data_IF_118732354185
#
_entry.id   IF_118732354185
#
_cell.length_a   1.000
_cell.length_b   1.000
_cell.length_c   1.000
_cell.angle_alpha   90.00
_cell.angle_beta   90.00
_cell.angle_gamma   90.00
#
_symmetry.space_group_name_H-M   'P 1'
#
loop_
_entity.id
_entity.type
_entity.pdbx_description
1 polymer ?
#
# COMPACT_ATOMS: atom_id res chain seq x y z
N UNK A 1 47.73 18.94 -11.73
CA UNK A 1 48.66 17.83 -12.77
C UNK A 1 48.60 16.70 -12.23
N UNK A 2 48.22 16.41 -10.75
CA UNK A 2 48.64 14.96 -10.57
C UNK A 2 47.45 14.36 -11.02
N UNK A 3 46.16 14.86 -10.95
CA UNK A 3 44.93 14.45 -11.18
C UNK A 3 44.95 13.92 -13.11
N UNK A 4 45.70 14.66 -13.61
CA UNK A 4 45.78 14.81 -15.22
C UNK A 4 46.93 13.07 -15.33
N UNK A 5 47.89 12.64 -14.32
CA UNK A 5 48.96 11.67 -14.61
C UNK A 5 47.56 10.53 -14.21
N UNK A 6 47.15 10.85 -12.93
CA UNK A 6 46.16 9.30 -12.39
C UNK A 6 45.08 9.19 -13.93
N UNK A 7 44.81 9.96 -14.11
CA UNK A 7 43.73 9.41 -15.37
C UNK A 7 44.20 8.77 -16.69
N UNK A 8 45.61 9.36 -16.88
CA UNK A 8 46.69 8.69 -18.21
C UNK A 8 47.12 7.36 -17.45
N UNK A 9 47.01 6.86 -16.34
CA UNK A 9 47.79 5.73 -15.76
C UNK A 9 46.53 4.70 -15.46
N UNK A 10 44.90 5.06 -15.18
CA UNK A 10 44.19 4.31 -15.85
C UNK A 10 43.63 4.21 -16.66
N UNK A 11 43.75 4.95 -17.50
CA UNK A 11 43.72 5.09 -19.49
C UNK A 11 44.69 4.08 -19.35
N UNK A 12 45.88 4.11 -19.24
CA UNK A 12 47.18 2.88 -19.53
C UNK A 12 47.01 1.56 -18.86
N UNK A 13 46.47 1.32 -17.66
CA UNK A 13 46.01 0.39 -17.31
C UNK A 13 44.89 -0.60 -18.22
N UNK A 14 43.81 0.35 -18.42
CA UNK A 14 42.34 -0.41 -19.27
C UNK A 14 43.12 -0.64 -20.54
N UNK A 15 44.10 -0.01 -20.98
CA UNK A 15 44.18 -0.32 -22.08
C UNK A 15 45.13 -1.83 -22.68
N UNK A 16 46.24 -1.86 -21.29
CA UNK A 16 46.76 -2.70 -21.17
C UNK A 16 45.87 -4.22 -20.67
N UNK A 17 45.18 -4.02 -19.85
CA UNK A 17 44.18 -4.97 -19.81
C UNK A 17 43.36 -5.26 -21.11
N UNK A 18 42.89 -4.31 -21.62
CA UNK A 18 42.08 -4.57 -23.06
C UNK A 18 43.22 -5.77 -23.99
N UNK A 19 44.67 -5.35 -24.12
CA UNK A 19 45.46 -5.53 -25.17
C UNK A 19 46.13 -6.89 -24.36
N UNK A 20 46.07 -6.84 -23.66
CA UNK A 20 46.50 -8.66 -22.97
C UNK A 20 44.90 -9.08 -22.72
N UNK A 21 43.80 -9.17 -23.08
CA UNK A 21 42.92 -9.68 -23.08
C UNK A 21 42.42 -10.15 -24.92
N UNK A 22 43.16 -8.89 -26.09
CA UNK A 22 43.37 -9.29 -27.34
C UNK A 22 44.62 -10.38 -27.59
N UNK A 23 45.41 -10.67 -26.90
CA UNK A 23 46.50 -11.03 -27.01
C UNK A 23 47.16 -12.13 -26.84
N UNK A 24 45.62 -12.91 -26.09
CA UNK A 24 46.64 -14.43 -25.72
C UNK A 24 46.23 -15.45 -26.79
N UNK A 25 47.05 -16.17 -27.33
CA UNK A 25 47.04 -16.57 -28.73
C UNK A 25 45.60 -17.84 -28.13
N UNK A 26 44.86 -17.22 -29.47
CA UNK A 26 43.76 -18.39 -29.48
C UNK A 26 43.98 -19.60 -29.88
N UNK A 27 43.61 -20.92 -29.24
CA UNK A 27 44.25 -22.38 -29.55
C UNK A 27 43.85 -22.63 -31.24
N UNK A 28 44.44 -23.06 -31.89
CA UNK A 28 44.26 -23.06 -33.29
C UNK A 28 42.89 -23.37 -33.65
N UNK A 29 42.13 -22.38 -34.05
CA UNK A 29 40.93 -22.34 -34.21
C UNK A 29 40.53 -23.65 -35.54
N UNK A 30 40.72 -24.86 -35.01
CA UNK A 30 40.23 -25.76 -35.98
C UNK A 30 38.79 -26.46 -35.40
N UNK A 31 38.21 -25.75 -35.11
CA UNK A 31 36.40 -26.30 -34.91
C UNK A 31 35.99 -26.78 -33.79
N UNK A 32 35.63 -25.66 -32.63
CA UNK A 32 34.93 -26.13 -31.48
C UNK A 32 34.14 -25.23 -30.78
N UNK A 33 32.97 -25.10 -31.04
CA UNK A 33 31.84 -24.18 -31.11
C UNK A 33 32.41 -23.00 -31.11
N UNK A 34 31.04 -21.75 -31.48
CA UNK A 34 31.23 -20.75 -31.75
C UNK A 34 31.79 -19.92 -30.68
N UNK A 35 32.73 -19.87 -30.24
CA UNK A 35 33.47 -18.67 -29.49
C UNK A 35 32.97 -17.60 -28.69
N UNK A 36 31.96 -17.07 -28.23
CA UNK A 36 31.03 -16.07 -27.81
C UNK A 36 29.42 -16.14 -28.62
N UNK A 37 29.43 -16.73 -29.12
CA UNK A 37 27.64 -17.76 -29.40
C UNK A 37 26.70 -17.15 -28.35
N UNK A 38 25.50 -16.38 -28.28
CA UNK A 38 24.85 -15.97 -27.26
C UNK A 38 25.21 -15.41 -26.39
N UNK A 39 26.21 -14.42 -26.51
CA UNK A 39 26.89 -13.76 -25.45
C UNK A 39 27.79 -13.90 -24.21
N UNK A 40 27.84 -15.70 -24.26
CA UNK A 40 28.32 -15.88 -23.48
C UNK A 40 30.19 -16.15 -23.81
N UNK A 41 30.81 -16.75 -22.41
CA UNK A 41 31.94 -16.78 -22.61
C UNK A 41 32.36 -18.13 -22.35
N UNK A 42 32.66 -19.24 -22.96
CA UNK A 42 32.34 -20.43 -22.66
C UNK A 42 34.05 -21.05 -22.31
N UNK A 43 33.52 -22.08 -21.44
CA UNK A 43 35.23 -22.85 -20.97
C UNK A 43 35.13 -24.61 -21.25
N UNK A 44 36.28 -24.60 -22.27
CA UNK A 44 36.13 -26.05 -22.06
C UNK A 44 36.50 -26.86 -20.47
N UNK A 45 35.55 -28.20 -20.12
CA UNK A 45 36.01 -28.77 -18.96
C UNK A 45 36.71 -29.96 -19.23
N UNK A 46 36.75 -30.00 -20.71
CA UNK A 46 37.12 -31.98 -20.74
C UNK A 46 35.67 -32.57 -21.46
N UNK A 47 36.46 -33.84 -21.72
CA UNK A 47 35.63 -34.69 -22.11
C UNK A 47 34.98 -35.40 -20.94
N UNK A 48 33.44 -35.99 -21.04
CA UNK A 48 32.88 -36.67 -20.19
C UNK A 48 32.09 -37.75 -20.97
N UNK A 49 32.10 -38.99 -20.49
CA UNK A 49 30.94 -40.22 -21.25
C UNK A 49 30.22 -39.62 -21.06
N UNK A 50 29.02 -39.86 -21.76
CA UNK A 50 27.23 -39.75 -21.99
C UNK A 50 27.14 -41.06 -22.55
N UNK A 51 25.91 -41.04 -22.60
CA UNK A 51 24.82 -42.29 -22.61
C UNK A 51 25.20 -42.24 -24.73
N UNK A 52 25.37 -41.33 -25.12
CA UNK A 52 25.73 -41.09 -26.51
C UNK A 52 27.61 -40.98 -26.42
N UNK A 53 28.23 -41.69 -25.94
CA UNK A 53 29.76 -41.65 -25.96
C UNK A 53 30.21 -40.13 -25.35
N UNK A 54 31.77 -40.69 -25.89
CA UNK A 54 32.69 -39.39 -25.32
C UNK A 54 32.61 -38.11 -25.67
N UNK A 55 31.85 -36.99 -24.79
CA UNK A 55 31.72 -35.51 -25.62
C UNK A 55 32.44 -34.54 -24.84
N UNK A 56 33.00 -33.62 -25.27
CA UNK A 56 33.31 -32.40 -25.24
C UNK A 56 32.13 -32.02 -24.11
N UNK A 57 32.32 -31.37 -22.81
CA UNK A 57 31.96 -30.45 -22.09
C UNK A 57 32.20 -29.21 -22.27
N UNK A 58 31.27 -27.95 -22.74
CA UNK A 58 31.67 -26.63 -22.44
C UNK A 58 30.48 -25.92 -21.13
N UNK A 59 31.33 -24.98 -20.40
CA UNK A 59 30.08 -24.37 -19.33
C UNK A 59 30.38 -23.06 -19.92
N UNK A 60 29.22 -22.55 -19.80
CA UNK A 60 29.02 -20.72 -19.74
C UNK A 60 30.20 -20.40 -18.37
N UNK A 61 31.16 -19.75 -18.22
CA UNK A 61 31.61 -18.88 -17.08
C UNK A 61 31.42 -17.74 -16.76
N UNK A 62 30.58 -16.58 -17.76
CA UNK A 62 30.43 -15.23 -17.83
C UNK A 62 29.77 -14.65 -18.82
N UNK A 63 28.58 -14.15 -18.73
CA UNK A 63 27.57 -13.34 -19.61
C UNK A 63 26.40 -13.08 -19.45
N UNK A 64 26.03 -12.67 -20.28
CA UNK A 64 24.50 -12.02 -19.75
C UNK A 64 23.37 -13.50 -20.46
N UNK A 65 23.48 -14.46 -19.40
CA UNK A 65 22.46 -15.48 -19.89
C UNK A 65 20.54 -15.36 -20.03
N UNK A 66 20.67 -14.04 -19.83
CA UNK A 66 19.06 -13.51 -20.62
C UNK A 66 18.66 -13.91 -21.48
N UNK A 67 19.86 -14.01 -22.98
CA UNK A 67 19.76 -13.84 -24.42
C UNK A 67 19.71 -15.91 -24.77
N UNK A 68 20.61 -16.22 -24.04
CA UNK A 68 20.56 -17.52 -24.01
C UNK A 68 19.45 -18.26 -23.30
N UNK A 69 18.96 -18.07 -22.30
CA UNK A 69 17.73 -18.43 -21.64
C UNK A 69 16.13 -18.31 -22.05
N UNK A 70 16.09 -16.98 -23.09
CA UNK A 70 14.88 -16.26 -23.72
C UNK A 70 15.50 -17.62 -25.20
N UNK A 71 16.35 -17.78 -25.62
CA UNK A 71 15.96 -18.64 -26.78
C UNK A 71 16.30 -20.01 -26.63
N UNK A 72 16.79 -20.57 -25.29
CA UNK A 72 16.91 -21.91 -25.05
C UNK A 72 15.14 -22.21 -24.68
N UNK A 73 14.94 -21.54 -24.19
CA UNK A 73 12.76 -21.82 -23.40
C UNK A 73 12.02 -21.78 -24.94
N UNK A 74 12.65 -20.45 -26.15
CA UNK A 74 11.90 -20.68 -27.56
C UNK A 74 11.93 -22.21 -27.95
N UNK A 75 13.01 -22.52 -28.33
CA UNK A 75 13.37 -23.63 -29.32
C UNK A 75 14.15 -24.50 -28.78
N UNK A 76 13.64 -24.99 -26.95
CA UNK A 76 14.55 -26.04 -26.79
C UNK A 76 15.20 -27.47 -27.49
N UNK A 77 14.21 -27.51 -27.76
CA UNK A 77 14.80 -28.77 -28.74
C UNK A 77 15.91 -28.78 -29.79
N UNK A 78 15.39 -27.77 -30.57
CA UNK A 78 16.68 -27.23 -31.54
C UNK A 78 18.02 -27.12 -31.25
N UNK A 79 17.53 -25.79 -29.63
CA UNK A 79 19.07 -25.87 -29.02
C UNK A 79 19.60 -27.29 -28.59
N UNK A 80 18.88 -28.36 -27.96
CA UNK A 80 19.79 -29.54 -28.06
C UNK A 80 20.10 -30.15 -28.74
N UNK A 81 19.75 -30.59 -30.19
CA UNK A 81 19.95 -30.74 -31.49
C UNK A 81 21.71 -30.11 -31.34
N UNK A 82 21.91 -28.72 -30.89
CA UNK A 82 22.81 -27.96 -30.96
C UNK A 82 24.23 -28.36 -29.50
N UNK A 83 23.75 -28.86 -28.78
CA UNK A 83 24.53 -29.54 -27.47
C UNK A 83 23.78 -28.25 -26.34
N UNK A 84 23.53 -27.46 -26.68
CA UNK A 84 22.93 -26.28 -25.56
C UNK A 84 21.86 -27.05 -24.59
N UNK A 85 22.68 -26.87 -23.11
CA UNK A 85 21.40 -27.32 -22.59
C UNK A 85 22.05 -26.92 -20.68
N UNK A 86 21.04 -26.72 -19.73
CA UNK A 86 21.19 -26.39 -18.43
C UNK A 86 21.67 -27.43 -17.70
N UNK A 87 23.00 -27.20 -16.95
CA UNK A 87 23.44 -28.13 -16.22
C UNK A 87 24.41 -27.58 -15.06
N UNK A 88 24.54 -28.03 -14.11
CA UNK A 88 25.79 -27.66 -12.76
C UNK A 88 27.18 -28.42 -12.88
N UNK A 89 28.14 -28.06 -12.50
CA UNK A 89 29.28 -28.98 -12.35
C UNK A 89 29.09 -29.70 -11.29
N UNK A 90 30.27 -30.50 -11.36
CA UNK A 90 29.86 -31.69 -10.06
C UNK A 90 30.03 -31.21 -8.68
N UNK A 91 30.32 -29.51 -8.19
CA UNK A 91 30.20 -28.73 -7.19
C UNK A 91 28.71 -28.61 -6.67
N UNK A 92 28.18 -28.98 -7.51
CA UNK A 92 26.35 -29.08 -7.14
C UNK A 92 25.91 -27.84 -7.18
N UNK A 93 26.12 -26.71 -8.48
CA UNK A 93 26.36 -25.36 -9.58
C UNK A 93 24.84 -25.84 -10.17
N UNK A 94 24.18 -26.07 -10.04
CA UNK A 94 22.73 -26.64 -11.26
C UNK A 94 21.99 -25.08 -11.18
N UNK A 95 22.51 -24.43 -12.57
CA UNK A 95 21.74 -23.57 -13.70
C UNK A 95 22.66 -23.23 -14.06
N UNK A 96 23.73 -23.23 -14.61
CA UNK A 96 24.55 -22.64 -15.76
C UNK A 96 24.21 -23.29 -17.12
N UNK A 97 24.44 -22.16 -18.30
CA UNK A 97 24.35 -22.99 -19.67
C UNK A 97 25.36 -23.42 -20.05
N UNK A 98 25.39 -24.67 -20.70
CA UNK A 98 26.12 -25.53 -20.92
C UNK A 98 25.93 -25.93 -22.34
N UNK A 99 26.98 -26.26 -22.95
CA UNK A 99 27.23 -27.23 -24.27
C UNK A 99 28.19 -28.28 -24.26
N UNK A 100 27.36 -29.52 -24.67
CA UNK A 100 27.71 -30.78 -25.44
C UNK A 100 28.52 -30.43 -26.53
N UNK A 101 29.35 -30.63 -27.06
CA UNK A 101 30.51 -30.62 -28.15
C UNK A 101 29.81 -31.40 -29.47
N UNK A 102 28.60 -31.58 -30.09
CA UNK A 102 28.14 -32.30 -31.11
C UNK A 102 29.13 -33.00 -31.94
N UNK A 103 29.33 -34.52 -32.44
CA UNK A 103 30.02 -35.15 -32.89
C UNK A 103 28.88 -35.79 -34.00
N UNK A 104 29.51 -35.36 -35.28
CA UNK A 104 30.35 -34.38 -35.92
C UNK A 104 30.13 -32.77 -35.81
N UNK A 105 30.46 -32.06 -35.58
CA UNK A 105 30.03 -30.48 -35.14
C UNK A 105 30.05 -30.17 -36.19
N UNK A 106 28.41 -29.43 -36.29
CA UNK A 106 27.57 -28.95 -37.15
C UNK A 106 28.16 -27.54 -37.82
N UNK A 107 28.02 -27.56 -39.41
CA UNK A 107 28.54 -26.33 -39.35
C UNK A 107 27.90 -24.61 -39.02
N UNK A 108 28.86 -23.68 -39.19
CA UNK A 108 27.99 -22.69 -38.59
C UNK A 108 26.87 -22.08 -39.23
N UNK A 109 26.72 -22.36 -40.42
CA UNK A 109 25.38 -21.85 -40.71
C UNK A 109 23.87 -22.51 -39.68
N UNK A 110 24.45 -23.75 -40.19
CA UNK A 110 23.48 -24.61 -39.12
C UNK A 110 23.13 -23.97 -37.59
N UNK A 111 24.26 -23.32 -36.72
CA UNK A 111 24.10 -22.27 -35.61
C UNK A 111 23.48 -21.51 -36.41
N UNK A 112 23.64 -20.87 -36.94
CA UNK A 112 22.78 -19.36 -36.97
C UNK A 112 21.26 -19.29 -37.38
N UNK A 113 21.17 -20.39 -38.24
CA UNK A 113 19.74 -21.11 -38.70
C UNK A 113 19.10 -21.13 -37.50
N UNK A 114 19.38 -22.08 -36.44
CA UNK A 114 18.98 -22.47 -35.33
C UNK A 114 18.74 -21.25 -34.34
N UNK A 115 19.40 -20.20 -34.27
CA UNK A 115 19.25 -19.19 -33.84
C UNK A 115 18.73 -18.01 -33.97
N UNK A 116 18.15 -17.95 -35.28
CA UNK A 116 17.38 -17.10 -35.73
C UNK A 116 15.99 -17.36 -35.59
N UNK A 117 16.13 -18.91 -35.58
CA UNK A 117 14.60 -19.51 -35.17
C UNK A 117 14.00 -19.38 -34.15
N UNK A 118 14.94 -19.97 -33.18
CA UNK A 118 14.91 -19.76 -31.58
C UNK A 118 14.36 -18.29 -31.17
N UNK A 119 14.84 -17.03 -31.75
CA UNK A 119 15.06 -15.94 -32.16
C UNK A 119 13.52 -14.94 -32.03
N UNK A 120 13.05 -15.78 -33.59
CA UNK A 120 11.76 -16.02 -34.12
C UNK A 120 10.58 -16.08 -33.05
N UNK A 121 10.77 -17.12 -32.95
CA UNK A 121 10.11 -17.65 -31.88
C UNK A 121 9.93 -16.80 -30.58
N UNK A 122 10.77 -16.66 -30.20
CA UNK A 122 11.06 -15.67 -28.94
C UNK A 122 10.05 -14.46 -29.18
N UNK A 123 10.68 -13.91 -29.67
CA UNK A 123 10.21 -12.25 -30.05
C UNK A 123 8.35 -12.52 -30.70
N UNK A 124 8.32 -13.48 -31.38
CA UNK A 124 6.51 -13.90 -31.75
C UNK A 124 5.53 -14.32 -30.01
N UNK A 125 6.36 -14.91 -28.80
CA UNK A 125 5.93 -15.26 -27.84
C UNK A 125 6.07 -13.72 -27.15
N UNK A 126 6.97 -13.02 -27.17
CA UNK A 126 7.18 -12.11 -26.39
C UNK A 126 5.98 -11.06 -27.17
N UNK A 127 5.67 -10.84 -27.97
CA UNK A 127 4.58 -9.95 -28.99
C UNK A 127 3.09 -10.90 -28.27
N UNK A 128 3.19 -11.66 -28.12
CA UNK A 128 2.06 -12.04 -27.96
C UNK A 128 1.32 -12.17 -26.51
N UNK A 129 2.71 -12.68 -25.34
CA UNK A 129 2.12 -12.12 -23.93
C UNK A 129 1.92 -10.46 -23.90
N UNK A 130 2.74 -9.59 -24.55
CA UNK A 130 2.52 -8.38 -24.54
C UNK A 130 1.04 -7.70 -24.90
N UNK A 131 0.72 -8.57 -25.85
CA UNK A 131 -0.66 -8.39 -26.56
C UNK A 131 -1.61 -8.69 -25.46
N UNK A 132 -1.40 -9.79 -24.71
CA UNK A 132 -2.39 -10.50 -24.00
C UNK A 132 -2.73 -9.65 -22.32
N UNK A 133 -1.10 -8.92 -22.57
CA UNK A 133 -1.21 -8.53 -20.97
C UNK A 133 -1.66 -6.68 -21.23
N UNK A 134 -1.46 -6.52 -22.57
CA UNK A 134 -2.25 -4.90 -23.03
C UNK A 134 -3.96 -5.38 -22.90
N UNK A 135 -4.41 -6.61 -23.66
CA UNK A 135 -5.74 -6.73 -23.44
C UNK A 135 -6.25 -6.49 -22.07
N UNK A 136 -5.27 -7.53 -21.07
CA UNK A 136 -6.28 -8.04 -20.15
C UNK A 136 -6.13 -6.50 -18.85
N UNK A 137 -5.02 -5.65 -19.28
CA UNK A 137 -4.96 -4.02 -18.48
C UNK A 137 -6.32 -3.31 -19.12
N UNK A 138 -6.54 -3.68 -20.30
CA UNK A 138 -7.81 -2.51 -21.25
C UNK A 138 -9.11 -3.39 -20.23
N UNK A 139 -9.50 -4.65 -20.22
CA UNK A 139 -10.71 -5.18 -20.00
C UNK A 139 -10.39 -4.98 -18.35
N UNK A 140 -9.54 -4.25 -17.65
CA UNK A 140 -9.63 -4.40 -16.01
C UNK A 140 -9.85 -2.76 -15.80
N UNK A 141 -9.74 -1.92 -17.05
CA UNK A 141 -9.67 -0.44 -16.81
C UNK A 141 -11.02 -0.36 -17.61
N UNK A 142 -11.27 -0.97 -18.29
CA UNK A 142 -12.85 -0.84 -18.97
C UNK A 142 -13.80 -1.22 -17.80
N UNK A 143 -13.82 -2.00 -17.29
CA UNK A 143 -14.42 -2.94 -15.80
C UNK A 143 -14.57 -1.70 -14.58
N UNK A 144 -13.36 -1.40 -14.34
CA UNK A 144 -13.15 -0.39 -13.78
C UNK A 144 -13.94 1.13 -13.61
N UNK A 145 -14.15 1.44 -14.91
CA UNK A 145 -14.67 2.34 -15.77
C UNK A 145 -16.18 2.65 -15.54
N UNK A 146 -16.58 1.42 -15.56
CA UNK A 146 -18.05 0.71 -15.74
C UNK A 146 -18.79 0.49 -14.56
N UNK A 147 -17.64 0.03 -13.29
CA UNK A 147 -18.11 0.18 -12.23
C UNK A 147 -18.08 1.34 -11.87
N UNK A 148 -17.44 2.81 -11.80
CA UNK A 148 -17.41 3.88 -11.53
C UNK A 148 -18.53 4.73 -11.73
N UNK A 149 -19.05 4.42 -13.15
CA UNK A 149 -20.13 5.30 -13.96
C UNK A 149 -21.53 4.51 -13.17
N UNK A 150 -21.81 3.24 -12.44
CA UNK A 150 -22.82 2.86 -11.91
C UNK A 150 -22.98 3.39 -10.88
N UNK A 151 -21.72 3.37 -10.00
CA UNK A 151 -21.66 3.24 -8.32
C UNK A 151 -20.88 4.48 -7.85
N UNK A 152 -20.17 5.48 -8.36
CA UNK A 152 -19.22 6.48 -8.54
C UNK A 152 -20.02 7.95 -7.71
N UNK A 153 -21.35 7.99 -8.14
CA UNK A 153 -22.02 9.47 -7.37
C UNK A 153 -22.72 8.88 -5.81
N UNK A 154 -22.96 7.36 -5.51
CA UNK A 154 -23.25 6.81 -4.23
C UNK A 154 -21.94 6.80 -3.65
N UNK A 155 -20.61 6.47 -4.02
CA UNK A 155 -19.44 6.36 -3.35
C UNK A 155 -19.05 8.09 -3.11
N UNK A 156 -19.13 8.76 -3.89
CA UNK A 156 -19.14 10.40 -3.33
C UNK A 156 -19.81 11.15 -2.60
N UNK A 157 -21.29 10.72 -2.47
CA UNK A 157 -21.75 10.96 -1.68
C UNK A 157 -21.90 10.47 -0.21
N UNK A 158 -21.12 9.14 0.16
CA UNK A 158 -21.12 8.12 1.38
C UNK A 158 -19.79 9.53 1.95
N UNK A 159 -18.89 9.57 1.21
CA UNK A 159 -17.88 10.66 1.40
C UNK A 159 -18.06 11.67 1.70
N UNK A 160 -18.92 12.84 1.01
CA UNK A 160 -19.57 13.50 1.32
C UNK A 160 -20.01 13.59 2.90
N UNK A 161 -20.90 13.00 3.19
CA UNK A 161 -21.68 12.46 4.54
C UNK A 161 -21.12 12.58 5.51
N UNK A 162 -19.88 11.36 5.28
CA UNK A 162 -18.75 11.66 6.09
C UNK A 162 -18.31 12.60 6.56
N UNK A 163 -17.61 13.97 5.37
CA UNK A 163 -17.36 14.92 5.38
C UNK A 163 -17.90 15.61 6.45
N UNK A 164 -19.54 15.87 6.48
CA UNK A 164 -20.38 17.20 7.01
C UNK A 164 -20.71 16.52 8.37
N UNK A 165 -20.86 15.12 8.40
CA UNK A 165 -21.07 14.62 9.80
C UNK A 165 -20.24 14.56 10.63
N UNK A 166 -18.71 14.82 10.66
CA UNK A 166 -16.84 14.93 11.18
C UNK A 166 -17.26 16.64 11.51
N UNK A 167 -18.00 17.13 10.46
CA UNK A 167 -17.80 19.19 10.13
C UNK A 167 -18.93 19.46 11.44
N UNK A 168 -20.28 18.67 11.90
CA UNK A 168 -21.52 19.13 12.21
C UNK A 168 -21.08 18.30 13.44
N UNK A 169 -20.72 17.43 14.19
CA UNK A 169 -20.55 16.92 15.19
C UNK A 169 -18.98 16.22 15.66
N UNK A 170 -17.75 17.12 15.82
CA UNK A 170 -16.52 16.95 15.75
C UNK A 170 -16.46 16.07 17.15
N UNK A 171 -16.68 16.20 18.08
CA UNK A 171 -16.57 15.55 19.27
C UNK A 171 -17.15 14.10 19.60
N UNK A 172 -18.02 13.81 18.54
CA UNK A 172 -18.47 12.16 18.14
C UNK A 172 -17.34 11.59 17.65
N UNK A 173 -15.87 11.71 17.55
CA UNK A 173 -15.32 11.26 16.74
C UNK A 173 -14.22 10.35 17.95
N UNK A 174 -13.88 9.29 17.66
CA UNK A 174 -12.29 8.94 18.48
C UNK A 174 -11.50 9.16 17.20
N UNK A 175 -10.12 9.12 17.71
CA UNK A 175 -9.12 9.07 17.27
C UNK A 175 -8.41 8.10 15.69
N UNK A 176 -8.98 6.89 16.22
CA UNK A 176 -9.07 6.04 15.48
C UNK A 176 -9.78 5.85 14.12
N UNK A 177 -11.18 6.84 14.43
CA UNK A 177 -12.01 6.82 13.27
C UNK A 177 -11.69 7.75 12.73
N UNK A 178 -11.04 9.65 13.58
CA UNK A 178 -10.35 10.13 12.54
C UNK A 178 -9.43 9.91 11.56
N UNK A 179 -8.46 8.77 12.26
CA UNK A 179 -7.20 8.27 11.26
C UNK A 179 -7.72 7.84 10.01
N UNK A 180 -8.67 6.61 10.39
CA UNK A 180 -10.21 6.17 8.61
C UNK A 180 -10.33 7.23 8.22
N UNK A 181 -10.81 8.46 8.66
CA UNK A 181 -11.16 9.31 7.95
C UNK A 181 -10.45 9.71 6.83
N UNK A 182 -9.53 10.19 7.44
CA UNK A 182 -8.16 11.06 6.68
C UNK A 182 -7.75 10.34 5.15
N UNK A 183 -7.28 8.79 5.94
CA UNK A 183 -7.23 7.53 4.90
C UNK A 183 -8.12 7.59 3.70
N UNK A 184 -9.57 7.66 4.07
CA UNK A 184 -10.82 7.91 3.11
C UNK A 184 -10.43 9.06 2.18
N UNK A 185 -10.41 10.53 3.15
CA UNK A 185 -10.24 11.74 2.12
C UNK A 185 -9.25 11.91 1.19
N UNK A 186 -8.36 11.20 1.47
CA UNK A 186 -6.25 10.88 0.91
C UNK A 186 -6.78 10.38 -0.45
N UNK A 187 -8.06 9.38 -0.56
CA UNK A 187 -8.14 8.82 -2.29
C UNK A 187 -8.96 9.76 -3.26
N UNK A 188 -9.02 11.10 -2.74
CA UNK A 188 -9.57 12.33 -3.38
C UNK A 188 -10.68 12.20 -4.24
N UNK A 189 -11.10 12.52 -5.44
CA UNK A 189 -12.45 12.37 -6.42
C UNK A 189 -12.92 11.43 -6.74
N UNK A 190 -12.16 9.67 -6.48
CA UNK A 190 -12.72 8.56 -6.66
C UNK A 190 -12.25 7.66 -5.48
N UNK A 191 -13.02 7.56 -4.56
CA UNK A 191 -13.36 7.20 -3.79
C UNK A 191 -13.52 5.45 -4.16
N UNK A 192 -12.53 4.15 -3.56
CA UNK A 192 -12.58 3.10 -3.68
C UNK A 192 -14.18 2.42 -3.03
N UNK A 193 -14.93 1.60 -3.71
CA UNK A 193 -16.10 0.73 -2.90
C UNK A 193 -15.87 0.39 -1.69
N UNK A 194 -14.30 0.83 -1.24
CA UNK A 194 -14.22 0.17 0.17
C UNK A 194 -14.60 1.08 0.95
N UNK A 195 -13.74 2.32 0.70
CA UNK A 195 -13.48 3.56 0.87
C UNK A 195 -14.78 4.13 1.70
N UNK A 196 -15.73 4.24 0.40
CA UNK A 196 -17.43 4.34 0.21
C UNK A 196 -18.12 3.49 1.75
N UNK A 197 -17.84 2.03 1.56
CA UNK A 197 -18.28 1.20 2.70
C UNK A 197 -17.62 1.36 3.78
N UNK A 198 -16.73 2.02 4.27
CA UNK A 198 -16.23 2.07 5.27
C UNK A 198 -17.00 3.79 5.62
N UNK A 199 -17.03 4.43 4.95
CA UNK A 199 -17.42 6.09 5.04
C UNK A 199 -18.44 5.59 5.78
N UNK A 200 -19.79 5.08 4.78
CA UNK A 200 -21.58 4.77 5.13
C UNK A 200 -20.70 4.16 6.78
N UNK A 201 -20.33 3.14 7.25
CA UNK A 201 -20.39 2.42 8.30
C UNK A 201 -20.07 3.54 9.64
N UNK A 202 -19.00 4.46 9.31
CA UNK A 202 -18.23 5.72 10.33
C UNK A 202 -19.32 6.32 10.41
N UNK A 203 -20.26 7.21 9.75
CA UNK A 203 -21.22 7.67 10.34
C UNK A 203 -22.61 6.86 10.96
N UNK A 204 -22.75 5.95 10.28
CA UNK A 204 -23.63 4.89 11.33
C UNK A 204 -23.36 4.86 12.50
N UNK A 205 -22.20 4.31 12.61
CA UNK A 205 -21.60 4.17 14.01
C UNK A 205 -21.59 5.50 15.33
N UNK A 206 -21.75 6.62 13.76
CA UNK A 206 -21.77 8.02 14.79
C UNK A 206 -23.13 8.67 15.43
N UNK A 207 -24.31 7.64 14.17
CA UNK A 207 -25.60 8.12 15.09
C UNK A 207 -26.12 7.31 15.31
N UNK A 208 -25.56 5.88 16.02
CA UNK A 208 -25.98 5.47 16.37
C UNK A 208 -25.50 5.75 18.20
N UNK A 209 -24.45 6.43 18.44
CA UNK A 209 -23.46 6.54 19.52
C UNK A 209 -24.66 7.61 19.92
N UNK A 210 -25.35 8.52 19.03
CA UNK A 210 -25.60 9.74 19.43
C UNK A 210 -27.42 9.30 19.83
N UNK A 211 -27.54 9.01 18.73
CA UNK A 211 -28.92 7.98 19.06
C UNK A 211 -28.90 7.57 20.50
N UNK A 212 -28.01 6.72 21.15
CA UNK A 212 -28.20 6.25 22.22
C UNK A 212 -27.85 6.78 23.22
N UNK A 213 -27.09 7.93 23.08
CA UNK A 213 -27.15 9.21 23.99
C UNK A 213 -27.93 9.89 23.95
N UNK A 214 -28.40 10.37 23.26
CA UNK A 214 -29.96 11.10 23.20
C UNK A 214 -31.03 10.51 23.93
N UNK A 215 -31.54 9.21 23.46
CA UNK A 215 -32.28 8.63 23.89
C UNK A 215 -32.30 8.53 26.32
N UNK A 216 -30.97 8.13 25.96
CA UNK A 216 -30.35 7.95 27.17
C UNK A 216 -30.76 9.20 28.44
N UNK A 217 -30.44 10.46 27.49
CA UNK A 217 -30.61 11.47 27.98
C UNK A 217 -31.85 11.72 28.50
N UNK A 218 -32.84 11.88 27.70
CA UNK A 218 -34.41 11.45 27.58
C UNK A 218 -35.10 11.02 28.44
N UNK A 219 -34.61 9.61 28.76
CA UNK A 219 -35.17 8.44 29.48
C UNK A 219 -34.75 8.20 30.67
N UNK A 220 -33.49 8.51 31.33
CA UNK A 220 -32.92 8.36 32.09
C UNK A 220 -33.32 8.92 33.25
N UNK A 221 -33.70 9.22 34.12
CA UNK A 221 -33.63 10.02 35.46
C UNK A 221 -32.61 9.77 36.23
N UNK A 222 -32.12 11.25 36.88
CA UNK A 222 -31.22 11.44 37.96
C UNK A 222 -31.95 11.81 39.34
N UNK A 223 -32.44 10.76 40.36
CA UNK A 223 -33.33 10.51 41.39
C UNK A 223 -32.63 12.22 41.89
N UNK A 224 -31.67 12.22 42.43
CA UNK A 224 -31.20 13.37 42.97
C UNK A 224 -31.35 14.70 42.75
N UNK A 225 -31.53 14.61 41.17
CA UNK A 225 -31.48 16.24 40.78
C UNK A 225 -33.01 16.20 40.27
N UNK A 226 -34.02 15.49 39.95
CA UNK A 226 -35.40 15.18 39.77
C UNK A 226 -36.14 16.45 39.85
N UNK A 227 -36.18 16.92 41.36
CA UNK A 227 -37.00 17.74 41.82
C UNK A 227 -36.76 19.20 41.60
N UNK A 228 -35.31 19.65 41.30
CA UNK A 228 -34.71 20.47 40.94
C UNK A 228 -34.78 20.86 39.39
N UNK A 229 -34.87 19.60 38.82
CA UNK A 229 -34.67 19.88 37.03
C UNK A 229 -36.44 20.40 36.32
N UNK A 230 -37.44 20.35 37.86
CA UNK A 230 -38.62 20.09 37.39
C UNK A 230 -39.02 21.95 37.18
N UNK A 231 -38.22 22.76 37.37
CA UNK A 231 -38.12 23.91 37.12
C UNK A 231 -37.88 24.72 35.90
N UNK A 232 -38.62 25.50 35.33
CA UNK A 232 -38.21 25.82 34.21
C UNK A 232 -36.49 26.92 34.00
N UNK A 233 -36.62 27.62 35.11
CA UNK A 233 -35.49 28.61 35.14
C UNK A 233 -34.35 28.04 35.43
N UNK A 234 -34.42 26.64 36.16
CA UNK A 234 -33.16 25.87 36.24
C UNK A 234 -32.81 25.10 34.62
N UNK A 235 -33.88 24.65 34.22
CA UNK A 235 -33.65 24.34 32.64
C UNK A 235 -32.86 24.60 32.06
N UNK A 236 -33.61 26.23 31.80
CA UNK A 236 -32.94 27.37 30.90
C UNK A 236 -31.57 27.60 31.22
N UNK A 237 -31.10 27.78 32.61
CA UNK A 237 -30.01 27.73 33.30
C UNK A 237 -29.44 26.30 33.58
N UNK A 238 -29.53 25.56 33.47
CA UNK A 238 -28.62 24.69 33.45
C UNK A 238 -28.44 24.50 31.50
N UNK A 239 -29.46 24.65 30.83
CA UNK A 239 -28.38 24.28 29.61
C UNK A 239 -27.75 25.20 29.13
N UNK A 240 -27.65 26.54 29.37
CA UNK A 240 -26.64 27.77 29.54
C UNK A 240 -25.74 27.20 30.06
N UNK A 241 -25.12 26.42 31.26
CA UNK A 241 -23.95 26.12 31.75
C UNK A 241 -23.80 24.93 30.96
N UNK A 242 -24.36 23.49 29.82
CA UNK A 242 -23.90 23.03 29.60
C UNK A 242 -23.62 23.87 27.65
N UNK A 243 -24.05 24.62 27.64
CA UNK A 243 -23.46 25.22 26.26
C UNK A 243 -22.24 26.31 26.29
N UNK A 244 -22.09 26.54 28.02
CA UNK A 244 -20.62 26.91 28.11
C UNK A 244 -19.35 25.92 28.34
N UNK A 245 -19.96 24.73 29.17
CA UNK A 245 -18.93 23.23 28.97
C UNK A 245 -18.06 23.02 27.75
N UNK A 246 -19.66 23.02 26.68
CA UNK A 246 -19.11 22.52 25.27
C UNK A 246 -18.44 23.70 24.51
N UNK A 247 -18.52 24.72 24.88
CA UNK A 247 -17.88 25.80 24.58
C UNK A 247 -16.47 25.40 24.79
N UNK A 248 -15.77 25.16 25.92
CA UNK A 248 -14.39 25.17 26.32
C UNK A 248 -13.78 23.91 25.59
N UNK A 249 -14.90 22.92 25.18
CA UNK A 249 -14.47 21.19 25.09
C UNK A 249 -13.74 21.21 23.54
N UNK A 250 -12.45 22.08 23.62
CA UNK A 250 -11.45 21.85 22.08
C UNK A 250 -10.98 21.00 21.94
N UNK A 251 -10.52 19.87 23.15
CA UNK A 251 -9.89 18.53 22.23
C UNK A 251 -10.97 17.33 22.85
N UNK A 252 -12.44 17.85 22.99
CA UNK A 252 -13.25 16.86 23.27
C UNK A 252 -12.67 15.70 24.16
N UNK A 253 -11.99 16.06 25.16
CA UNK A 253 -11.21 15.36 26.57
C UNK A 253 -10.49 14.07 25.82
N UNK A 254 -9.71 14.59 24.76
CA UNK A 254 -8.65 13.22 23.86
C UNK A 254 -7.53 13.51 24.44
N UNK A 255 -7.06 15.46 25.53
CA UNK A 255 -5.47 15.25 25.67
C UNK A 255 -5.35 16.43 27.40
N UNK A 256 -5.83 17.15 27.56
CA UNK A 256 -6.29 17.00 29.18
C UNK A 256 -7.56 17.07 29.42
N UNK A 257 -7.87 16.61 30.73
CA UNK A 257 -9.76 17.18 31.35
C UNK A 257 -9.34 18.33 32.20
N UNK A 258 -8.59 19.32 31.77
CA UNK A 258 -8.89 20.73 32.96
C UNK A 258 -9.34 21.84 32.16
N UNK A 259 -10.30 21.81 31.20
CA UNK A 259 -11.24 22.75 30.36
C UNK A 259 -12.41 21.60 29.83
N UNK A 260 -13.57 22.34 29.86
CA UNK A 260 -14.51 21.42 29.51
C UNK A 260 -14.85 20.43 29.87
N UNK A 261 -15.69 19.16 29.09
CA UNK A 261 -15.84 17.73 29.44
C UNK A 261 -15.15 16.77 30.07
N UNK A 262 -14.67 16.14 31.24
CA UNK A 262 -14.23 14.51 31.19
C UNK A 262 -15.29 13.67 29.88
N UNK A 263 -14.21 13.11 29.77
CA UNK A 263 -14.58 11.72 28.90
C UNK A 263 -16.23 10.53 29.18
N UNK A 264 -16.10 10.90 30.28
CA UNK A 264 -17.49 10.45 30.77
C UNK A 264 -18.43 11.02 30.55
N UNK A 265 -18.37 12.26 30.40
CA UNK A 265 -19.68 13.41 29.65
C UNK A 265 -19.02 14.47 28.52
N UNK A 266 -17.96 14.18 28.08
CA UNK A 266 -18.20 15.01 26.58
C UNK A 266 -19.48 14.49 25.75
N UNK A 267 -19.70 13.45 25.56
CA UNK A 267 -20.56 12.82 24.56
C UNK A 267 -22.09 13.78 25.14
N UNK A 268 -22.52 13.28 26.54
CA UNK A 268 -23.66 13.36 26.81
C UNK A 268 -24.10 15.11 26.76
N UNK A 269 -22.76 15.85 27.31
CA UNK A 269 -22.84 17.31 27.18
C UNK A 269 -22.90 18.34 26.34
N UNK A 270 -22.15 17.27 24.93
CA UNK A 270 -22.43 17.93 23.54
C UNK A 270 -23.83 17.79 22.86
N UNK A 271 -24.59 16.80 23.30
CA UNK A 271 -25.86 15.94 22.82
C UNK A 271 -26.77 16.72 23.69
N UNK A 272 -26.81 17.28 24.71
CA UNK A 272 -27.61 18.22 25.98
C UNK A 272 -27.26 19.93 24.97
N UNK A 273 -26.23 19.66 24.78
CA UNK A 273 -25.90 21.60 25.06
C UNK A 273 -26.44 21.93 23.01
N UNK A 274 -26.74 21.08 22.30
CA UNK A 274 -27.13 20.87 20.69
C UNK A 274 -28.39 20.81 20.91
N UNK A 275 -29.29 20.81 21.97
CA UNK A 275 -30.78 20.37 22.18
C UNK A 275 -31.09 21.73 22.09
N UNK A 276 -32.53 22.16 21.77
CA UNK A 276 -33.06 23.67 20.86
C UNK A 276 -33.46 24.03 23.13
N UNK A 277 -34.24 22.83 23.58
CA UNK A 277 -34.73 23.29 24.82
C UNK A 277 -34.53 21.95 25.72
N UNK A 278 -34.44 22.09 27.08
CA UNK A 278 -34.19 20.99 28.23
C UNK A 278 -35.19 20.59 28.75
N UNK A 279 -35.93 19.29 28.46
CA UNK A 279 -36.86 18.78 29.48
C UNK A 279 -36.57 18.45 31.19
N UNK A 280 -37.24 18.02 31.91
CA UNK A 280 -37.33 16.97 32.78
C UNK A 280 -35.92 16.38 33.58
N UNK A 281 -36.35 15.38 32.53
CA UNK A 281 -34.81 14.01 32.24
C UNK A 281 -33.35 14.80 31.77
N UNK A 282 -33.70 15.65 30.43
CA UNK A 282 -31.98 16.12 30.68
C UNK A 282 -31.89 17.04 31.12
N UNK A 283 -32.53 17.94 32.20
CA UNK A 283 -32.03 18.84 32.86
C UNK A 283 -31.67 18.24 33.97
N UNK A 284 -32.39 16.85 34.30
CA UNK A 284 -31.81 16.21 35.37
C UNK A 284 -30.47 15.26 35.30
N UNK A 285 -29.93 15.52 33.90
CA UNK A 285 -28.98 14.64 33.17
C UNK A 285 -27.92 15.89 33.48
N UNK A 286 -28.42 16.85 33.20
CA UNK A 286 -27.32 18.11 32.52
C UNK A 286 -26.97 18.54 33.88
N UNK A 287 -28.10 18.82 34.91
CA UNK A 287 -27.54 18.97 36.30
C UNK A 287 -26.49 17.86 37.12
N UNK A 288 -26.40 16.61 36.56
CA UNK A 288 -25.52 16.11 37.23
C UNK A 288 -24.02 16.18 36.56
N UNK A 289 -24.31 16.60 35.41
CA UNK A 289 -23.08 16.20 34.69
C UNK A 289 -22.49 17.48 34.91
N UNK A 290 -22.64 18.63 34.71
CA UNK A 290 -22.65 20.08 35.19
C UNK A 290 -22.08 20.13 36.53
N UNK A 291 -22.83 19.00 37.57
CA UNK A 291 -21.88 19.35 38.92
C UNK A 291 -20.81 18.87 39.49
N UNK A 292 -20.31 17.79 38.00
CA UNK A 292 -19.32 17.45 38.50
C UNK A 292 -17.96 18.76 37.95
N UNK A 293 -18.22 19.69 37.18
CA UNK A 293 -17.26 20.28 35.85
C UNK A 293 -17.84 21.79 36.94
N UNK A 294 -18.83 21.74 38.13
CA UNK A 294 -19.52 23.32 38.47
C UNK A 294 -18.15 24.37 38.58
N UNK A 295 -16.90 23.94 38.86
CA UNK A 295 -15.76 25.14 39.14
C UNK A 295 -15.47 25.53 37.72
N UNK A 296 -15.62 25.24 36.57
CA UNK A 296 -15.01 26.22 35.54
C UNK A 296 -16.74 26.87 35.02
N UNK A 297 -17.71 26.60 35.63
CA UNK A 297 -18.71 27.25 34.86
C UNK A 297 -18.65 28.70 35.67
N UNK A 298 -19.27 29.60 35.52
CA UNK A 298 -19.39 31.24 35.96
C UNK A 298 -19.95 31.06 37.54
N UNK A 299 -19.33 32.00 38.25
CA UNK A 299 -19.95 31.60 39.90
C UNK A 299 -21.15 32.34 40.29
N UNK A 300 -21.83 32.92 39.50
CA UNK A 300 -22.94 33.21 39.53
C UNK A 300 -23.92 32.09 38.78
N UNK A 301 -23.99 31.11 38.00
CA UNK A 301 -24.43 30.10 37.87
C UNK A 301 -24.51 29.20 38.51
N UNK A 302 -23.35 29.10 39.07
CA UNK A 302 -23.10 28.09 40.08
C UNK A 302 -23.58 28.05 41.23
N UNK A 303 -23.56 29.68 41.90
CA UNK A 303 -24.16 29.49 42.83
C UNK A 303 -26.03 29.58 43.17
N UNK A 304 -26.44 29.96 41.69
CA UNK A 304 -28.62 29.68 41.47
C UNK A 304 -28.35 28.44 41.24
N UNK A 305 -27.41 27.37 40.16
CA UNK A 305 -27.77 26.07 40.15
C UNK A 305 -27.92 25.04 41.63
N UNK A 306 -26.77 25.49 42.66
CA UNK A 306 -26.12 24.22 43.54
C UNK A 306 -26.37 24.98 44.97
N UNK A 307 -26.18 26.07 44.68
CA UNK A 307 -26.10 27.17 46.31
C UNK A 307 -24.92 27.08 46.84
N UNK A 308 -23.77 27.07 46.50
CA UNK A 308 -22.56 27.20 46.64
C UNK A 308 -22.04 28.41 46.57
N UNK A 309 -21.54 28.60 47.75
CA UNK A 309 -20.79 30.48 47.39
C UNK A 309 -19.36 29.97 47.59
N UNK A 310 -18.55 31.11 46.50
CA UNK A 310 -17.52 30.52 45.44
C UNK A 310 -16.14 30.06 46.13
#
# INVERSE_FOLDING_TARGET
>A
MLTLILLLVAVGAVCASAYGAAQRPLPPLTEALPVGALGLAWRRVGERQTKGGLKTLWLADAGDESSYSRLYRADRDGMRELGFSWGGDRQGEYDKPVCWEPQPAPSNDRFEAAFARADGIAREEEGRRAAEEAERRARVAENMARLWAQEGEERLAAVSLLRDRMKALPWAWTRSQRDKATAIFAEGDQPSASAAKMARRLVETCDEMVARVTDRAQTERKEKWWALAADPAIQLLVHSATKHLSAMDDDWATVSNDAGWSKAHTALGHVLSGLPRLGQCEASQALWAVHVHRRQIPDNMRRELFGEAA
#
